data_IF_592335951315
#
_entry.id   IF_592335951315
#
_cell.length_a   1.000
_cell.length_b   1.000
_cell.length_c   1.000
_cell.angle_alpha   90.00
_cell.angle_beta   90.00
_cell.angle_gamma   90.00
#
_symmetry.space_group_name_H-M   'P 1'
#
loop_
_entity.id
_entity.type
_entity.pdbx_description
1 polymer ?
#
# COMPACT_ATOMS: atom_id res chain seq x y z
N UNK A 1 -19.26 -18.61 46.23
CA UNK A 1 -19.77 -19.25 45.24
C UNK A 1 -20.99 -18.64 44.87
N UNK A 2 -21.05 -17.32 44.11
CA UNK A 2 -22.71 -16.52 43.66
C UNK A 2 -22.91 -16.76 42.51
N UNK A 3 -23.69 -17.54 41.88
CA UNK A 3 -24.38 -17.57 40.35
C UNK A 3 -25.08 -16.89 40.16
N UNK A 4 -24.79 -16.19 39.10
CA UNK A 4 -25.61 -15.12 38.65
C UNK A 4 -25.64 -15.57 37.13
N UNK A 5 -27.73 -15.78 37.04
CA UNK A 5 -28.38 -16.08 35.63
C UNK A 5 -28.23 -15.02 34.95
N UNK A 6 -28.38 -15.27 33.76
CA UNK A 6 -28.13 -13.93 32.57
C UNK A 6 -28.83 -15.28 31.39
N UNK A 7 -30.83 -13.91 31.14
CA UNK A 7 -31.55 -14.13 30.03
C UNK A 7 -31.34 -14.30 28.75
N UNK A 8 -31.96 -15.56 27.85
CA UNK A 8 -31.25 -15.46 26.69
C UNK A 8 -32.26 -14.40 25.76
N UNK A 9 -31.88 -13.39 25.07
CA UNK A 9 -32.61 -13.04 24.14
C UNK A 9 -32.71 -13.65 22.62
N UNK A 10 -33.88 -13.93 22.15
CA UNK A 10 -34.29 -14.19 20.62
C UNK A 10 -34.61 -13.23 19.77
N UNK A 11 -33.31 -13.23 18.97
CA UNK A 11 -33.94 -12.09 17.74
C UNK A 11 -34.33 -12.92 16.52
N UNK A 12 -35.64 -12.64 16.25
CA UNK A 12 -36.57 -12.70 15.23
C UNK A 12 -35.67 -12.23 14.24
N UNK A 13 -35.23 -13.29 12.60
CA UNK A 13 -34.97 -13.38 11.23
C UNK A 13 -36.15 -12.45 10.78
N UNK A 14 -36.01 -11.45 10.24
CA UNK A 14 -36.59 -10.82 8.95
C UNK A 14 -36.05 -10.93 7.69
N UNK A 15 -36.74 -11.65 6.42
CA UNK A 15 -36.36 -12.01 5.54
C UNK A 15 -37.29 -10.67 4.45
N UNK A 16 -36.11 -9.65 3.71
CA UNK A 16 -36.95 -9.07 2.66
C UNK A 16 -36.06 -9.48 1.18
N UNK A 17 -36.91 -10.17 0.34
CA UNK A 17 -36.71 -10.22 -1.31
C UNK A 17 -36.92 -8.83 -1.66
N UNK A 18 -35.68 -8.91 -2.55
CA UNK A 18 -35.87 -8.09 -3.45
C UNK A 18 -36.16 -8.46 -4.70
N UNK A 19 -37.02 -7.68 -5.27
CA UNK A 19 -37.95 -7.70 -6.77
C UNK A 19 -36.64 -6.80 -8.06
N UNK A 20 -35.74 -8.09 -9.33
CA UNK A 20 -35.15 -7.74 -10.57
C UNK A 20 -35.92 -6.95 -10.89
N UNK A 21 -35.62 -5.84 -11.43
CA UNK A 21 -36.37 -5.12 -12.67
C UNK A 21 -35.19 -5.59 -13.82
N UNK A 22 -35.93 -6.38 -15.02
CA UNK A 22 -34.70 -6.10 -15.86
C UNK A 22 -35.21 -4.85 -16.76
N UNK A 23 -34.46 -4.00 -17.04
CA UNK A 23 -33.92 -3.14 -18.50
C UNK A 23 -33.86 -4.01 -19.62
N UNK A 24 -34.15 -4.03 -20.71
CA UNK A 24 -33.79 -4.52 -21.94
C UNK A 24 -34.23 -3.19 -22.91
N UNK A 25 -32.29 -2.78 -23.33
CA UNK A 25 -32.65 -1.91 -24.01
C UNK A 25 -31.74 -2.84 -25.58
N UNK A 26 -32.51 -2.69 -26.26
CA UNK A 26 -31.45 -3.31 -28.00
C UNK A 26 -31.49 -2.24 -28.50
N UNK A 27 -29.74 -1.58 -28.15
CA UNK A 27 -29.11 -1.08 -29.49
C UNK A 27 -27.92 -1.67 -30.24
N UNK A 28 -27.80 -1.89 -31.32
CA UNK A 28 -26.52 -2.65 -31.76
C UNK A 28 -25.83 -1.46 -32.14
N UNK A 29 -24.77 -1.27 -31.42
CA UNK A 29 -23.31 -0.63 -31.34
C UNK A 29 -22.52 -1.04 -32.25
N UNK A 30 -22.43 -0.92 -33.60
CA UNK A 30 -21.40 -1.04 -34.60
C UNK A 30 -20.43 -0.46 -33.93
N UNK A 31 -19.18 -0.77 -32.87
CA UNK A 31 -17.85 -0.83 -33.00
C UNK A 31 -17.08 -1.04 -34.13
N UNK A 32 -16.56 -0.25 -35.03
CA UNK A 32 -15.04 -0.73 -35.70
C UNK A 32 -14.24 -1.38 -34.64
N UNK A 33 -13.38 -2.50 -35.22
CA UNK A 33 -12.23 -3.13 -34.20
C UNK A 33 -11.30 -2.35 -33.85
N UNK A 34 -11.20 -1.44 -32.72
CA UNK A 34 -9.84 -1.08 -32.47
C UNK A 34 -8.59 -1.88 -32.21
N UNK A 35 -7.43 -1.65 -32.93
CA UNK A 35 -6.14 -3.38 -32.62
C UNK A 35 -6.36 -3.02 -31.18
N UNK A 36 -6.22 -4.37 -30.65
CA UNK A 36 -5.86 -4.54 -29.43
C UNK A 36 -4.82 -4.02 -28.78
N UNK A 37 -5.37 -3.30 -27.62
CA UNK A 37 -4.84 -2.14 -26.65
C UNK A 37 -3.75 -2.96 -26.20
N UNK A 38 -2.49 -2.86 -25.93
CA UNK A 38 -1.61 -3.22 -24.86
C UNK A 38 -2.37 -3.79 -23.66
N UNK A 39 -2.11 -5.38 -23.57
CA UNK A 39 -2.78 -5.16 -22.44
C UNK A 39 -3.25 -4.43 -21.34
N UNK A 40 -3.90 -4.31 -20.32
CA UNK A 40 -4.09 -2.71 -19.50
C UNK A 40 -3.00 -3.45 -18.56
N UNK A 41 -2.00 -2.78 -18.58
CA UNK A 41 -0.90 -3.12 -17.72
C UNK A 41 -1.14 -3.28 -16.51
N UNK A 42 -1.07 -4.17 -16.27
CA UNK A 42 -1.85 -4.55 -14.32
C UNK A 42 -1.12 -3.56 -13.70
N UNK A 43 -2.12 -2.81 -13.08
CA UNK A 43 -2.29 -1.56 -12.24
C UNK A 43 -1.44 -1.94 -11.34
N UNK A 44 -0.32 -1.29 -10.94
CA UNK A 44 0.61 -1.04 -9.62
C UNK A 44 0.08 -1.02 -8.59
N UNK A 45 0.24 -1.22 -7.59
CA UNK A 45 0.01 -0.55 -6.26
C UNK A 45 -0.34 1.17 -6.32
N UNK A 46 -1.66 1.42 -6.06
CA UNK A 46 -2.03 2.49 -5.87
C UNK A 46 -1.04 3.40 -5.01
N UNK A 47 0.04 3.60 -5.28
CA UNK A 47 0.74 4.92 -4.44
C UNK A 47 -0.06 6.02 -4.21
N UNK A 48 -0.42 6.55 -3.27
CA UNK A 48 -1.34 7.96 -2.84
C UNK A 48 -0.63 8.90 -4.36
N UNK A 49 -1.47 9.36 -4.88
CA UNK A 49 -0.67 10.93 -5.56
C UNK A 49 -0.67 11.99 -4.22
N UNK A 50 0.10 12.07 -2.88
CA UNK A 50 -0.54 12.86 -1.96
C UNK A 50 0.30 14.10 -1.87
N UNK A 51 -1.13 14.95 -2.70
CA UNK A 51 -1.24 16.41 -2.29
C UNK A 51 -1.07 17.05 -3.18
N UNK A 52 -1.90 17.46 -4.45
CA UNK A 52 -1.82 18.64 -5.17
C UNK A 52 -1.07 19.86 -4.71
N UNK A 53 0.37 20.15 -5.23
CA UNK A 53 1.11 21.28 -4.83
C UNK A 53 0.08 22.47 -5.44
N UNK A 54 -0.37 23.19 -4.73
CA UNK A 54 -0.77 24.66 -5.70
C UNK A 54 0.56 25.39 -5.84
N UNK A 55 0.64 25.42 -6.97
CA UNK A 55 1.04 26.83 -7.84
C UNK A 55 2.09 27.79 -6.62
N UNK A 56 3.54 26.94 -7.17
CA UNK A 56 4.83 27.80 -6.93
C UNK A 56 5.78 28.02 -8.15
N UNK A 57 5.56 29.06 -9.00
CA UNK A 57 6.51 29.23 -10.23
C UNK A 57 8.14 29.53 -9.61
N UNK A 58 8.31 28.49 -9.20
CA UNK A 58 9.95 28.00 -9.07
C UNK A 58 10.44 26.79 -10.26
N UNK A 59 11.18 27.50 -10.93
CA UNK A 59 12.27 27.20 -12.36
C UNK A 59 12.05 25.32 -12.75
N UNK A 60 10.97 25.40 -13.42
CA UNK A 60 11.01 23.60 -13.79
C UNK A 60 12.19 23.01 -14.14
N UNK A 61 12.67 22.41 -13.08
CA UNK A 61 14.13 21.80 -13.17
C UNK A 61 13.64 20.08 -13.63
N UNK A 62 13.56 19.93 -15.33
CA UNK A 62 13.01 18.51 -15.56
C UNK A 62 13.29 17.67 -14.85
N UNK A 63 12.84 16.91 -13.77
CA UNK A 63 12.81 15.61 -12.85
C UNK A 63 13.20 14.41 -14.08
N UNK A 64 14.23 14.36 -14.07
CA UNK A 64 14.93 12.99 -15.06
C UNK A 64 15.48 11.96 -13.96
N UNK A 65 14.06 11.02 -14.26
CA UNK A 65 13.73 10.03 -13.67
C UNK A 65 14.99 8.77 -14.17
N UNK A 66 16.21 8.44 -13.17
CA UNK A 66 17.27 7.54 -13.29
C UNK A 66 17.35 7.23 -11.94
N UNK A 67 17.71 5.52 -12.52
CA UNK A 67 17.80 4.07 -11.13
C UNK A 67 18.88 4.47 -11.10
N UNK A 68 19.87 4.16 -9.90
CA UNK A 68 21.12 3.92 -9.79
C UNK A 68 21.51 2.27 -10.99
N UNK A 69 22.80 2.42 -11.36
CA UNK A 69 23.39 1.44 -11.78
C UNK A 69 23.70 0.15 -11.20
N UNK A 70 23.67 0.14 -9.66
CA UNK A 70 23.81 -0.27 -8.41
C UNK A 70 22.80 -0.41 -7.41
N UNK A 71 21.84 -0.05 -8.18
CA UNK A 71 20.36 -0.35 -7.40
C UNK A 71 20.25 -1.44 -6.92
N UNK A 72 19.94 -1.93 -5.56
CA UNK A 72 19.54 -3.02 -4.92
C UNK A 72 18.38 -2.97 -4.26
N UNK A 73 17.45 -4.17 -4.18
CA UNK A 73 16.50 -3.91 -2.97
C UNK A 73 16.55 -4.50 -1.94
N UNK A 74 16.34 -4.26 -0.50
CA UNK A 74 16.79 -3.80 0.65
C UNK A 74 15.67 -4.90 0.98
N UNK A 75 14.50 -5.81 0.27
CA UNK A 75 13.66 -6.51 0.87
C UNK A 75 14.04 -7.07 1.75
N UNK A 76 13.19 -7.44 3.24
CA UNK A 76 13.16 -8.24 4.18
C UNK A 76 11.67 -8.56 4.27
N UNK A 77 12.45 -10.23 4.70
CA UNK A 77 10.91 -10.89 5.26
C UNK A 77 10.05 -10.02 5.87
N UNK A 78 8.92 -10.33 5.60
CA UNK A 78 7.82 -9.99 6.37
C UNK A 78 7.87 -10.55 7.96
N UNK A 79 8.12 -9.88 9.32
CA UNK A 79 6.99 -10.42 10.17
C UNK A 79 6.06 -10.12 10.70
N UNK A 80 5.16 -11.18 10.79
CA UNK A 80 3.89 -11.44 11.28
C UNK A 80 3.88 -11.48 12.55
N UNK A 81 3.23 -10.49 13.66
CA UNK A 81 3.26 -10.44 14.46
C UNK A 81 1.79 -10.15 15.40
N UNK A 82 0.77 -10.74 15.04
CA UNK A 82 -0.63 -10.76 15.03
C UNK A 82 -0.92 -10.89 16.62
N UNK A 83 -1.96 -9.85 17.21
CA UNK A 83 -2.41 -9.29 18.21
C UNK A 83 -1.36 -8.29 19.48
N UNK A 84 -0.52 -8.27 18.00
CA UNK A 84 0.66 -6.81 18.84
C UNK A 84 -0.30 -5.69 19.21
N UNK A 85 -1.57 -5.56 18.07
CA UNK A 85 -2.42 -4.22 17.79
C UNK A 85 -3.81 -4.69 18.08
N UNK A 86 -4.35 -3.99 19.09
CA UNK A 86 -5.99 -3.87 18.46
C UNK A 86 -6.35 -2.65 17.62
N UNK A 87 -7.48 -2.88 16.69
CA UNK A 87 -8.10 -2.11 15.31
C UNK A 87 -7.91 -0.21 16.26
N UNK A 88 -7.95 -0.34 17.15
CA UNK A 88 -7.67 1.16 17.43
C UNK A 88 -6.14 1.72 17.94
N UNK A 89 -5.26 0.60 18.06
CA UNK A 89 -4.46 1.26 18.06
C UNK A 89 -3.70 1.15 16.24
N UNK A 90 -4.21 0.56 15.87
CA UNK A 90 -4.05 0.55 13.97
C UNK A 90 -4.27 2.10 13.81
N UNK A 91 -5.73 2.49 14.26
CA UNK A 91 -6.00 3.99 13.53
C UNK A 91 -5.01 4.77 14.42
N UNK A 92 -4.22 4.62 15.66
CA UNK A 92 -4.14 5.69 16.71
C UNK A 92 -2.61 6.11 15.99
N UNK A 93 -1.77 4.94 15.32
CA UNK A 93 -0.16 4.89 14.62
C UNK A 93 -0.63 5.95 13.46
N UNK A 94 -1.95 5.55 12.38
CA UNK A 94 -2.49 6.42 11.32
C UNK A 94 -2.44 7.71 11.70
N UNK A 95 -3.12 8.02 12.66
CA UNK A 95 -3.20 9.25 13.06
C UNK A 95 -2.50 10.19 13.87
N UNK A 96 -1.77 9.58 14.89
CA UNK A 96 -0.66 10.06 15.20
C UNK A 96 0.78 10.22 14.53
N UNK A 97 1.27 9.03 13.40
CA UNK A 97 2.30 9.30 13.02
C UNK A 97 2.28 8.89 11.65
N UNK A 98 0.68 8.92 10.43
CA UNK A 98 1.05 9.08 9.54
C UNK A 98 -0.20 10.00 8.69
N UNK A 99 -0.45 10.57 9.48
CA UNK A 99 -1.97 11.22 8.33
C UNK A 99 -1.14 13.24 8.14
N UNK A 100 -0.21 13.12 9.48
CA UNK A 100 -0.02 14.53 9.51
C UNK A 100 1.53 14.49 9.56
N UNK A 101 2.40 13.83 8.68
CA UNK A 101 3.58 14.11 8.75
C UNK A 101 4.66 15.22 8.31
N UNK A 102 3.84 16.46 7.56
CA UNK A 102 4.05 17.40 7.60
C UNK A 102 3.80 18.43 8.67
N UNK A 103 3.29 17.99 9.89
CA UNK A 103 3.11 19.23 10.99
C UNK A 103 4.03 19.68 11.34
N UNK A 104 4.33 20.71 12.26
CA UNK A 104 5.53 20.69 12.80
C UNK A 104 5.66 20.22 14.10
N UNK A 105 4.80 20.16 14.84
CA UNK A 105 4.85 18.90 15.71
C UNK A 105 4.74 17.76 15.79
N UNK A 106 4.56 16.85 14.31
CA UNK A 106 4.04 15.88 14.15
C UNK A 106 4.99 14.42 14.89
N UNK A 107 6.76 15.28 15.19
CA UNK A 107 7.75 13.97 16.06
C UNK A 107 7.23 14.29 17.01
N UNK A 108 7.06 15.14 17.67
CA UNK A 108 6.43 14.65 19.24
C UNK A 108 5.19 14.28 19.28
N UNK A 109 4.65 13.59 18.82
CA UNK A 109 2.81 13.56 18.83
C UNK A 109 3.16 12.04 18.27
N UNK A 110 3.90 12.15 17.60
CA UNK A 110 4.35 10.37 17.41
C UNK A 110 5.01 9.53 18.10
N UNK A 111 5.89 10.33 18.80
CA UNK A 111 7.09 9.76 19.32
C UNK A 111 6.09 9.43 21.01
N UNK A 112 5.54 9.86 21.62
CA UNK A 112 4.43 10.32 22.72
C UNK A 112 4.02 8.59 22.47
N UNK A 113 2.80 8.91 21.10
CA UNK A 113 1.86 7.53 21.22
C UNK A 113 3.06 6.47 20.88
N UNK A 114 3.79 6.35 20.01
CA UNK A 114 4.71 5.07 19.99
C UNK A 114 5.67 4.48 21.30
N UNK A 115 5.21 5.75 22.27
CA UNK A 115 6.12 5.62 23.62
C UNK A 115 5.28 4.94 24.25
N UNK A 116 3.59 5.33 24.50
CA UNK A 116 3.20 4.18 24.98
C UNK A 116 2.16 3.25 24.36
N UNK A 117 2.77 3.12 23.56
CA UNK A 117 2.08 1.46 22.54
C UNK A 117 3.35 0.94 21.90
N UNK A 118 4.18 1.01 22.55
CA UNK A 118 5.72 0.39 21.81
C UNK A 118 5.44 -0.98 21.12
N UNK A 119 4.83 -2.07 21.56
CA UNK A 119 4.42 -3.02 20.77
C UNK A 119 3.73 -2.97 19.35
N UNK A 120 2.92 -2.29 19.82
CA UNK A 120 1.79 -2.06 18.45
C UNK A 120 2.93 -1.73 17.68
N UNK A 121 3.30 -0.11 17.55
CA UNK A 121 4.79 0.60 17.03
C UNK A 121 5.49 -0.52 16.53
N UNK A 122 6.37 -1.27 17.51
CA UNK A 122 6.91 -2.23 16.92
C UNK A 122 7.00 -3.33 16.01
N UNK A 123 5.43 -3.54 15.88
CA UNK A 123 5.24 -4.25 15.02
C UNK A 123 4.50 -3.79 13.32
N UNK A 124 3.93 -2.45 13.57
CA UNK A 124 3.72 -1.96 12.68
C UNK A 124 4.89 -1.29 11.53
N UNK A 125 6.18 -0.51 12.31
CA UNK A 125 7.16 0.03 11.52
C UNK A 125 8.34 -0.41 12.83
N UNK A 126 8.64 -1.79 12.18
CA UNK A 126 10.18 -1.98 12.97
C UNK A 126 11.21 -1.27 12.25
N UNK A 127 12.75 -0.99 13.02
CA UNK A 127 14.06 -0.67 12.33
C UNK A 127 14.48 -1.16 11.70
N UNK A 128 14.24 -2.86 11.36
CA UNK A 128 14.71 -3.42 10.47
C UNK A 128 13.48 -4.00 9.11
N UNK A 129 12.40 -2.98 8.91
CA UNK A 129 11.61 -2.88 7.65
C UNK A 129 11.26 -3.77 7.47
N UNK A 130 10.26 -4.79 8.37
CA UNK A 130 10.18 -6.08 8.43
C UNK A 130 8.25 -6.14 9.09
N UNK A 131 7.95 -5.03 8.66
CA UNK A 131 6.33 -4.83 9.11
C UNK A 131 5.36 -4.07 8.18
N UNK A 132 4.54 -3.10 8.49
CA UNK A 132 3.40 -2.81 7.24
C UNK A 132 3.85 -1.58 6.97
N UNK A 133 4.50 -0.79 7.92
CA UNK A 133 5.35 0.79 7.78
C UNK A 133 6.92 0.24 7.45
N UNK A 134 6.50 1.25 5.62
CA UNK A 134 8.18 1.57 5.76
C UNK A 134 8.77 2.81 5.84
N UNK A 135 9.80 3.46 6.64
CA UNK A 135 10.24 4.54 6.79
C UNK A 135 11.18 4.76 5.52
N UNK A 136 11.65 5.09 4.83
CA UNK A 136 12.14 5.58 3.75
C UNK A 136 13.48 6.87 4.04
N UNK A 137 14.47 6.66 4.61
CA UNK A 137 15.56 7.48 5.04
C UNK A 137 16.09 8.60 3.26
N UNK A 138 15.82 9.13 2.51
CA UNK A 138 15.96 9.58 1.48
C UNK A 138 16.50 10.72 1.69
N UNK A 139 17.60 11.12 2.56
CA UNK A 139 18.35 12.32 2.90
C UNK A 139 17.54 13.37 2.60
N UNK A 140 16.58 13.79 2.97
CA UNK A 140 15.45 14.41 2.97
C UNK A 140 14.26 14.70 4.36
N UNK A 141 12.82 15.09 4.02
CA UNK A 141 11.85 14.52 4.97
C UNK A 141 11.14 13.24 5.07
N UNK A 142 10.75 13.01 5.86
CA UNK A 142 10.38 11.96 6.46
C UNK A 142 9.50 11.23 5.57
N UNK A 143 9.64 10.27 4.93
CA UNK A 143 8.58 9.31 3.61
C UNK A 143 8.61 8.40 4.16
N UNK A 144 7.43 7.35 4.00
CA UNK A 144 6.93 6.13 4.30
C UNK A 144 6.15 5.46 3.27
N UNK A 145 6.47 4.10 3.00
CA UNK A 145 5.42 3.55 1.89
C UNK A 145 4.54 2.43 2.86
N UNK A 146 3.92 2.11 2.24
CA UNK A 146 2.76 0.71 3.14
C UNK A 146 3.20 -0.12 2.40
N UNK A 147 3.88 -1.59 3.16
CA UNK A 147 4.73 -2.64 2.87
C UNK A 147 3.67 -3.65 2.15
N UNK A 148 3.49 -3.39 0.84
CA UNK A 148 2.19 -4.04 -0.04
C UNK A 148 2.85 -5.31 -0.40
N UNK A 149 4.54 -5.29 -0.93
CA UNK A 149 5.28 -6.68 -1.11
C UNK A 149 5.08 -7.44 0.53
N UNK A 150 5.32 -7.27 1.27
CA UNK A 150 5.55 -7.69 2.54
C UNK A 150 3.91 -8.26 2.65
N UNK A 151 2.79 -7.68 2.50
CA UNK A 151 1.94 -7.91 2.95
C UNK A 151 1.20 -9.36 1.36
N UNK A 152 1.90 -9.33 0.07
CA UNK A 152 1.74 -10.23 -0.26
C UNK A 152 2.53 -11.66 -0.21
N UNK A 153 4.06 -11.34 0.59
CA UNK A 153 4.67 -12.28 1.20
C UNK A 153 3.84 -13.20 2.37
N UNK A 154 3.51 -12.38 2.96
CA UNK A 154 2.18 -13.18 4.32
C UNK A 154 1.16 -13.84 3.75
N UNK A 155 0.34 -13.09 2.80
CA UNK A 155 -0.78 -13.75 2.19
C UNK A 155 -0.65 -14.77 1.81
N UNK A 156 0.29 -15.24 0.64
CA UNK A 156 1.00 -16.06 -0.52
C UNK A 156 1.71 -16.92 0.65
N UNK A 157 2.03 -17.37 1.68
CA UNK A 157 2.91 -17.81 2.49
C UNK A 157 4.14 -18.39 1.80
N UNK A 158 4.64 -16.73 1.08
CA UNK A 158 6.14 -16.82 0.49
C UNK A 158 6.93 -15.88 0.36
N UNK A 159 7.88 -15.63 1.31
CA UNK A 159 8.69 -14.66 1.74
C UNK A 159 10.40 -15.16 1.14
N UNK A 160 10.09 -15.74 -0.10
CA UNK A 160 11.72 -15.70 -0.73
C UNK A 160 11.81 -14.71 -1.36
N UNK A 161 13.27 -14.37 -1.43
CA UNK A 161 13.37 -12.98 -2.16
C UNK A 161 13.16 -13.30 -3.89
N UNK A 162 12.90 -14.79 -4.79
CA UNK A 162 12.51 -14.76 -5.56
C UNK A 162 10.74 -14.48 -5.92
N UNK A 163 10.08 -14.72 -4.34
CA UNK A 163 8.76 -14.69 -4.51
C UNK A 163 7.96 -13.31 -4.79
N UNK A 164 6.56 -13.76 -5.01
CA UNK A 164 5.71 -12.28 -5.37
C UNK A 164 5.96 -11.20 -4.87
N UNK A 165 6.05 -11.69 -2.98
CA UNK A 165 5.86 -10.43 -2.73
C UNK A 165 7.83 -9.44 -2.79
N UNK A 166 8.31 -10.26 -2.76
CA UNK A 166 9.77 -9.38 -2.84
C UNK A 166 10.01 -8.91 -4.08
N UNK A 167 9.39 -9.77 -5.50
CA UNK A 167 9.48 -8.46 -6.34
C UNK A 167 8.43 -7.39 -6.97
N UNK A 168 7.44 -7.84 -5.62
CA UNK A 168 6.53 -6.31 -6.23
C UNK A 168 7.73 -5.44 -4.62
N UNK A 169 7.68 -5.78 -4.02
CA UNK A 169 8.81 -4.54 -3.15
C UNK A 169 10.05 -4.09 -4.29
N UNK A 170 10.41 -4.90 -4.98
CA UNK A 170 12.06 -4.46 -6.12
C UNK A 170 11.29 -3.25 -6.73
N UNK A 171 10.67 -4.32 -7.53
CA UNK A 171 9.61 -3.30 -8.61
C UNK A 171 9.05 -1.55 -7.98
N UNK A 172 8.75 -1.98 -6.77
CA UNK A 172 8.04 -0.24 -5.97
C UNK A 172 9.35 0.56 -5.37
N UNK A 173 10.55 0.00 -5.00
CA UNK A 173 11.81 0.51 -4.65
C UNK A 173 12.37 1.23 -5.62
N UNK A 174 12.81 0.73 -7.14
CA UNK A 174 12.98 1.01 -8.05
C UNK A 174 12.34 2.50 -8.62
N UNK A 175 10.94 2.56 -8.51
CA UNK A 175 10.10 3.57 -9.08
C UNK A 175 10.38 4.48 -8.19
N UNK A 176 10.56 4.07 -6.54
CA UNK A 176 10.77 5.26 -5.95
C UNK A 176 12.28 5.96 -5.92
N UNK A 177 13.59 5.05 -6.06
CA UNK A 177 14.72 5.33 -6.44
C UNK A 177 14.65 6.01 -7.52
N UNK A 178 14.03 5.95 -8.36
CA UNK A 178 14.12 6.27 -10.17
C UNK A 178 13.66 7.72 -9.73
N UNK A 179 12.94 8.16 -8.78
CA UNK A 179 12.44 9.59 -8.09
C UNK A 179 12.66 10.15 -7.60
N UNK A 180 13.83 9.68 -6.64
CA UNK A 180 14.62 9.73 -5.30
C UNK A 180 15.58 11.55 -5.40
N UNK A 181 15.87 11.36 -6.68
CA UNK A 181 16.70 12.70 -6.77
C UNK A 181 15.67 13.75 -6.92
N UNK A 182 14.79 13.86 -7.83
CA UNK A 182 13.86 14.92 -7.58
C UNK A 182 13.24 15.79 -5.91
N UNK A 183 13.37 17.19 -6.59
CA UNK A 183 12.84 17.72 -5.26
C UNK A 183 11.64 17.67 -4.98
N UNK A 184 10.68 17.08 -5.54
CA UNK A 184 9.57 15.80 -5.09
C UNK A 184 9.55 15.17 -5.37
N UNK A 185 10.09 14.16 -4.90
CA UNK A 185 9.84 12.65 -5.13
C UNK A 185 8.44 11.68 -4.90
N UNK A 186 7.67 12.79 -4.22
CA UNK A 186 6.60 12.34 -3.89
C UNK A 186 5.57 12.89 -5.04
N UNK A 187 6.07 13.46 -5.90
CA UNK A 187 5.41 14.32 -7.16
C UNK A 187 4.67 12.89 -8.33
N UNK A 188 3.56 13.01 -8.76
CA UNK A 188 3.11 11.59 -9.24
C UNK A 188 3.64 12.30 -10.93
N UNK A 189 4.33 13.11 -11.25
CA UNK A 189 4.64 13.50 -12.37
C UNK A 189 5.93 12.20 -12.85
N UNK A 190 6.78 12.73 -11.96
CA UNK A 190 8.04 12.29 -11.82
C UNK A 190 7.86 10.34 -11.79
N UNK A 191 6.87 9.48 -11.16
CA UNK A 191 6.32 8.21 -11.30
C UNK A 191 5.82 8.24 -12.93
N UNK A 192 5.04 8.57 -12.97
CA UNK A 192 4.55 8.29 -14.14
C UNK A 192 5.48 8.25 -15.10
N UNK A 193 6.47 9.65 -15.26
CA UNK A 193 7.41 9.67 -16.39
C UNK A 193 8.36 8.28 -16.52
N UNK A 194 8.48 8.48 -15.61
CA UNK A 194 9.73 6.76 -14.95
C UNK A 194 8.79 5.19 -15.87
N UNK A 195 7.79 5.68 -15.45
CA UNK A 195 7.09 4.52 -15.86
C UNK A 195 6.85 4.48 -17.90
N UNK A 196 6.60 5.51 -18.22
CA UNK A 196 6.96 6.39 -19.23
C UNK A 196 7.81 5.41 -20.23
N UNK A 197 8.69 5.73 -19.32
CA UNK A 197 10.37 5.93 -19.88
C UNK A 197 10.80 4.03 -19.74
N UNK A 198 9.85 3.23 -19.17
CA UNK A 198 10.15 1.95 -19.02
C UNK A 198 10.67 1.64 -18.23
N UNK A 199 11.85 2.39 -16.77
CA UNK A 199 13.41 2.31 -16.56
C UNK A 199 13.18 1.33 -15.90
N UNK A 200 11.98 0.75 -14.97
CA UNK A 200 11.86 -0.17 -13.95
C UNK A 200 11.40 -1.41 -14.79
N UNK A 201 10.81 -1.52 -16.29
CA UNK A 201 10.10 -2.41 -17.17
C UNK A 201 11.00 -3.72 -16.81
N UNK A 202 11.91 -3.97 -16.46
CA UNK A 202 12.61 -5.10 -16.44
C UNK A 202 11.93 -6.34 -14.95
N UNK A 203 11.83 -5.27 -13.97
CA UNK A 203 11.61 -5.67 -12.31
C UNK A 203 9.97 -5.67 -12.92
N UNK A 204 8.83 -4.96 -13.33
CA UNK A 204 7.65 -5.49 -13.91
C UNK A 204 7.16 -6.22 -14.51
N UNK A 205 8.13 -6.28 -15.28
CA UNK A 205 8.31 -7.66 -16.60
C UNK A 205 8.56 -9.26 -15.51
N UNK A 206 9.21 -9.29 -14.82
CA UNK A 206 9.47 -10.36 -14.01
C UNK A 206 8.73 -10.58 -12.72
N UNK A 207 8.31 -9.14 -12.55
CA UNK A 207 7.33 -9.53 -11.60
C UNK A 207 5.91 -10.07 -12.05
N UNK A 208 5.44 -9.42 -13.03
CA UNK A 208 4.15 -9.97 -13.91
C UNK A 208 3.92 -11.08 -14.14
N UNK A 209 5.87 -11.89 -14.77
CA UNK A 209 5.51 -13.46 -14.69
C UNK A 209 5.42 -14.24 -13.73
N UNK A 210 6.30 -14.17 -12.36
CA UNK A 210 5.86 -14.87 -11.73
C UNK A 210 4.97 -14.87 -10.34
N UNK A 211 3.99 -12.94 -10.47
CA UNK A 211 2.95 -13.52 -9.52
C UNK A 211 1.68 -13.77 -11.19
N UNK A 212 1.42 -13.67 -11.67
CA UNK A 212 0.24 -13.80 -12.80
C UNK A 212 -0.17 -12.36 -12.40
N UNK A 213 -1.61 -12.98 -13.15
CA UNK A 213 -2.52 -11.65 -13.41
C UNK A 213 -4.01 -11.80 -12.49
N UNK A 214 -4.33 -13.24 -11.57
CA UNK A 214 -4.84 -12.94 -11.13
C UNK A 214 -5.33 -12.85 -9.64
N UNK A 215 -6.48 -11.76 -9.18
CA UNK A 215 -6.16 -10.73 -8.64
C UNK A 215 -6.51 -11.23 -7.01
N UNK A 216 -7.36 -12.59 -6.84
CA UNK A 216 -8.18 -12.91 -5.75
C UNK A 216 -7.37 -12.65 -4.46
N UNK A 217 -6.07 -13.27 -4.34
CA UNK A 217 -5.25 -13.33 -2.76
C UNK A 217 -4.61 -11.82 -3.06
N UNK A 218 -4.39 -11.19 -4.31
CA UNK A 218 -3.78 -9.80 -3.86
C UNK A 218 -4.69 -8.65 -3.58
N UNK A 219 -5.73 -9.02 -4.07
CA UNK A 219 -7.01 -7.83 -3.54
C UNK A 219 -6.85 -8.05 -2.25
N UNK A 220 -6.01 -8.51 -1.21
CA UNK A 220 -5.96 -7.77 0.90
C UNK A 220 -5.17 -7.18 0.50
N UNK A 221 -4.16 -7.38 -0.25
CA UNK A 221 -2.35 -6.10 -0.33
C UNK A 221 -2.86 -4.96 -1.33
N UNK A 222 -3.67 -5.06 -2.67
CA UNK A 222 -3.81 -3.91 -3.10
C UNK A 222 -5.63 -2.91 -3.06
N UNK A 223 -4.82 -1.86 -2.77
CA UNK A 223 -6.54 -0.82 -2.08
C UNK A 223 -6.60 0.21 -2.50
N UNK A 224 -7.71 0.97 -2.67
CA UNK A 224 -7.57 2.16 -3.53
C UNK A 224 -7.63 3.39 -2.92
N UNK A 225 -7.44 3.41 -1.85
CA UNK A 225 -6.67 4.31 -1.63
C UNK A 225 -5.25 4.11 0.02
N UNK A 226 -4.58 5.16 0.49
CA UNK A 226 -3.54 5.24 0.82
C UNK A 226 -4.06 4.55 2.63
N UNK A 227 -4.88 5.11 2.96
CA UNK A 227 -5.56 5.07 4.31
C UNK A 227 -6.49 3.04 4.43
N UNK A 228 -6.91 2.73 3.48
CA UNK A 228 -7.43 1.80 3.25
C UNK A 228 -5.71 0.89 2.73
N UNK A 229 -5.12 0.91 2.41
CA UNK A 229 -4.06 0.13 2.04
C UNK A 229 -2.76 0.37 3.32
N UNK A 230 -3.10 1.08 4.06
CA UNK A 230 -2.64 1.02 5.57
C UNK A 230 -3.24 0.04 6.52
N UNK A 231 -4.57 0.40 6.51
CA UNK A 231 -5.44 0.21 7.42
C UNK A 231 -5.68 -2.25 7.62
N UNK A 232 -5.11 -1.95 6.49
CA UNK A 232 -5.46 -3.95 6.06
C UNK A 232 -4.15 -4.13 5.71
N UNK A 233 -3.25 -3.48 5.26
CA UNK A 233 -1.97 -4.15 5.62
C UNK A 233 -1.44 -4.83 7.75
N UNK A 234 -1.73 -3.27 7.55
CA UNK A 234 -1.45 -3.20 9.51
C UNK A 234 -2.00 -4.11 10.19
N UNK A 235 -3.48 -4.62 9.66
CA UNK A 235 -4.27 -5.65 10.34
C UNK A 235 -3.50 -6.71 9.62
N UNK A 236 -3.04 -7.06 9.23
CA UNK A 236 -2.62 -8.11 8.40
C UNK A 236 -1.36 -8.72 9.25
N UNK A 237 -0.42 -7.53 9.06
CA UNK A 237 1.05 -7.85 10.26
C UNK A 237 0.63 -8.08 11.23
N UNK A 238 -0.24 -7.01 12.06
CA UNK A 238 -0.35 -6.91 13.25
C UNK A 238 -1.41 -6.86 13.94
N UNK A 239 -2.71 -6.91 13.37
CA UNK A 239 -4.20 -7.14 13.76
C UNK A 239 -4.68 -8.11 14.68
N UNK A 240 -5.69 -7.92 15.25
CA UNK A 240 -6.09 -9.01 16.33
C UNK A 240 -5.91 -10.77 15.49
N UNK A 241 -5.59 -11.78 16.76
CA UNK A 241 -5.56 -12.99 15.74
C UNK A 241 -7.03 -13.15 15.38
#
# INVERSE_FOLDING_TARGET
MTSRLLPAFLFAAATTSAVLLACSSKDESTFTPTPPDASPEAIAPLLPDAGGSEGGEGGSGVCVADVPANFQSDFVPPKQNKGACQTADIEGYWTNCLANIREADHDAVCDAWVMANATCAGCIAPQDRSGAVLWLSYGGPKFYQINSGGCLAIVLADSSPQGCGALTHDASQCTWEACGKCQNPTDGTCRAEARAQGICSSKNNVRSSVCGTSDASRAECVFGDLKSAYDGTAAIFCGPP
#
